data_IF_106535355091
#
_entry.id   IF_106535355091
#
_cell.length_a   1.000
_cell.length_b   1.000
_cell.length_c   1.000
_cell.angle_alpha   90.00
_cell.angle_beta   90.00
_cell.angle_gamma   90.00
#
_symmetry.space_group_name_H-M   'P 1'
#
loop_
_entity.id
_entity.type
_entity.pdbx_description
1 polymer ?
#
# COMPACT_ATOMS: atom_id res chain seq x y z
N UNK A 1 -5.56 -23.03 15.35
CA UNK A 1 -6.01 -21.48 15.75
C UNK A 1 -5.69 -20.76 14.39
N UNK A 2 -7.24 -20.30 14.08
CA UNK A 2 -6.81 -19.08 12.66
C UNK A 2 -6.34 -17.45 13.87
N UNK A 3 -5.11 -17.31 12.85
CA UNK A 3 -4.36 -15.80 13.36
C UNK A 3 -5.27 -14.71 13.05
N UNK A 4 -5.86 -14.39 14.35
CA UNK A 4 -6.59 -13.59 14.39
C UNK A 4 -5.69 -11.79 13.38
N UNK A 5 -5.57 -12.09 12.80
CA UNK A 5 -4.31 -11.54 12.00
C UNK A 5 -5.38 -10.17 11.37
N UNK A 6 -5.74 -9.06 11.92
CA UNK A 6 -7.05 -7.77 11.05
C UNK A 6 -5.22 -6.88 10.54
N UNK A 7 -5.29 -6.93 9.12
CA UNK A 7 -4.63 -6.62 8.27
C UNK A 7 -4.51 -4.59 8.75
N UNK A 8 -3.54 -4.25 9.03
CA UNK A 8 -2.87 -2.93 9.21
C UNK A 8 -2.53 -2.17 8.00
N UNK A 9 -3.12 -1.06 7.86
CA UNK A 9 -2.50 -0.36 6.43
C UNK A 9 -1.02 0.24 6.43
N UNK A 10 -0.28 -0.46 6.13
CA UNK A 10 0.68 -0.22 5.96
C UNK A 10 1.51 1.06 5.67
N UNK A 11 2.62 1.46 6.46
CA UNK A 11 3.12 2.96 6.02
C UNK A 11 4.21 3.25 4.88
N UNK A 12 4.91 2.02 4.59
CA UNK A 12 5.84 1.91 3.20
C UNK A 12 5.49 0.10 2.63
N UNK A 13 6.16 -0.51 1.64
CA UNK A 13 6.19 -1.36 1.26
C UNK A 13 6.79 -3.20 2.28
N UNK A 14 7.47 -2.36 3.04
CA UNK A 14 8.35 -2.72 3.64
C UNK A 14 7.67 -3.37 4.75
N UNK A 15 6.60 -2.74 4.86
CA UNK A 15 5.68 -3.10 6.27
C UNK A 15 5.74 -2.82 7.29
N UNK A 16 7.06 -2.40 7.75
CA UNK A 16 7.92 -1.90 9.48
C UNK A 16 6.96 -1.43 10.48
N UNK A 17 6.06 -0.26 9.45
CA UNK A 17 5.58 0.58 10.04
C UNK A 17 4.08 0.86 9.87
N UNK A 18 2.98 0.69 10.42
CA UNK A 18 1.63 1.27 10.34
C UNK A 18 1.30 2.68 10.17
N UNK A 19 0.23 3.14 9.22
CA UNK A 19 -0.06 4.41 9.33
C UNK A 19 -0.44 5.16 10.33
N UNK A 20 -0.01 6.43 10.23
CA UNK A 20 -0.24 7.52 11.21
C UNK A 20 -1.36 8.44 10.98
N UNK A 21 -1.55 9.12 11.55
CA UNK A 21 -2.67 9.72 11.56
C UNK A 21 -1.83 11.24 10.91
N UNK A 22 -2.77 11.95 9.45
CA UNK A 22 -2.49 12.83 9.32
C UNK A 22 -2.96 14.33 9.42
N UNK A 23 -2.13 15.53 9.65
CA UNK A 23 -2.16 16.48 10.13
C UNK A 23 -3.95 17.17 9.49
N UNK A 24 -3.34 17.57 8.40
CA UNK A 24 -4.06 18.55 7.10
C UNK A 24 -5.76 17.46 7.17
N UNK A 25 -6.92 18.03 7.64
CA UNK A 25 -7.97 17.41 7.46
C UNK A 25 -8.01 16.88 5.90
N UNK A 26 -8.61 17.36 5.60
CA UNK A 26 -8.68 17.24 3.65
C UNK A 26 -8.03 15.83 3.36
N UNK A 27 -6.18 15.94 3.79
CA UNK A 27 -5.76 14.60 3.27
C UNK A 27 -5.82 13.82 3.78
N UNK A 28 -5.90 13.63 5.77
CA UNK A 28 -6.88 12.50 6.55
C UNK A 28 -7.75 12.14 6.19
N UNK A 29 -9.06 12.77 5.47
CA UNK A 29 -9.90 12.13 4.95
C UNK A 29 -9.82 11.27 3.88
N UNK A 30 -9.05 11.96 3.14
CA UNK A 30 -8.20 10.95 2.19
C UNK A 30 -7.43 9.63 2.54
N UNK A 31 -6.10 10.12 3.58
CA UNK A 31 -5.75 8.75 4.35
C UNK A 31 -6.71 7.61 4.65
N UNK A 32 -7.61 8.10 5.22
CA UNK A 32 -9.25 6.97 6.40
C UNK A 32 -9.50 6.03 5.05
N UNK A 33 -9.69 6.75 3.67
CA UNK A 33 -10.40 6.14 2.66
C UNK A 33 -9.30 4.95 2.19
N UNK A 34 -8.06 5.30 1.98
CA UNK A 34 -7.17 4.73 1.61
C UNK A 34 -6.79 3.28 2.71
N UNK A 35 -7.14 3.67 4.02
CA UNK A 35 -6.86 2.58 5.08
C UNK A 35 -8.42 1.60 5.29
N UNK A 36 -9.60 2.16 4.88
CA UNK A 36 -10.99 1.45 4.98
C UNK A 36 -10.28 0.33 3.40
N UNK A 37 -9.96 0.79 2.34
CA UNK A 37 -10.10 -0.04 1.08
C UNK A 37 -8.97 -0.87 1.78
N UNK A 38 -7.96 -0.60 1.76
CA UNK A 38 -6.89 -1.97 2.39
C UNK A 38 -7.17 -2.94 3.33
N UNK A 39 -7.73 -2.35 4.17
CA UNK A 39 -8.48 -3.60 5.07
C UNK A 39 -9.93 -4.20 4.36
N UNK A 40 -10.35 -3.69 3.84
CA UNK A 40 -11.71 -4.14 3.16
C UNK A 40 -12.18 -4.81 1.99
N UNK A 41 -11.46 -4.31 1.12
CA UNK A 41 -11.29 -4.62 -0.08
C UNK A 41 -10.48 -5.85 -1.38
N UNK A 42 -10.95 -6.73 -1.50
CA UNK A 42 -10.09 -7.66 -2.19
C UNK A 42 -9.12 -6.88 -3.11
N UNK A 43 -8.48 -5.89 -2.97
CA UNK A 43 -7.57 -5.29 -3.91
C UNK A 43 -6.24 -6.64 -4.30
N UNK A 44 -5.80 -6.47 -5.67
CA UNK A 44 -4.88 -7.27 -6.13
C UNK A 44 -3.40 -6.90 -5.27
N UNK A 45 -2.17 -7.03 -5.52
CA UNK A 45 -1.13 -6.95 -4.64
C UNK A 45 -0.44 -6.03 -5.57
N UNK A 46 -0.49 -5.29 -7.05
CA UNK A 46 -0.21 -4.38 -7.44
C UNK A 46 -1.45 -2.79 -7.16
N UNK A 47 -2.30 -3.29 -6.68
CA UNK A 47 -3.32 -2.61 -5.98
C UNK A 47 -3.00 -2.09 -5.14
N UNK A 48 -2.68 -2.54 -3.78
CA UNK A 48 -2.14 -2.77 -2.80
C UNK A 48 -0.44 -1.76 -2.52
N UNK A 49 -0.17 -2.01 -3.77
CA UNK A 49 1.53 -1.34 -3.37
C UNK A 49 1.41 0.15 -4.12
N UNK A 50 0.48 -0.01 -5.00
CA UNK A 50 -0.11 1.58 -5.37
C UNK A 50 -0.43 2.06 -4.47
N UNK A 51 -1.71 1.75 -3.92
CA UNK A 51 -2.49 2.32 -2.59
C UNK A 51 -1.65 2.52 -1.37
N UNK A 52 -0.30 1.83 -1.09
CA UNK A 52 0.43 1.98 -0.21
C UNK A 52 1.45 3.46 -0.55
N UNK A 53 2.21 3.53 -2.04
CA UNK A 53 2.85 4.60 -2.67
C UNK A 53 1.96 5.56 -2.76
N UNK A 54 0.65 5.87 -3.19
CA UNK A 54 -0.40 7.27 -2.65
C UNK A 54 -0.27 7.27 -1.47
N UNK A 55 -0.25 6.79 -0.58
CA UNK A 55 -0.21 7.30 0.84
C UNK A 55 1.02 7.76 1.40
N UNK A 56 2.28 6.96 1.22
CA UNK A 56 3.30 7.68 1.46
C UNK A 56 3.44 9.51 0.34
N UNK A 57 2.90 9.46 -0.35
CA UNK A 57 3.16 10.67 -1.18
C UNK A 57 1.97 11.37 -0.27
N UNK A 58 0.97 11.10 0.51
CA UNK A 58 -0.24 12.05 1.00
C UNK A 58 0.74 12.01 2.16
N UNK A 59 1.57 11.62 2.77
CA UNK A 59 2.31 11.73 4.19
C UNK A 59 3.09 13.21 3.44
N UNK A 60 4.05 13.08 2.71
CA UNK A 60 4.46 14.15 2.22
C UNK A 60 3.99 15.96 1.68
N UNK A 61 2.91 15.29 0.82
CA UNK A 61 2.26 16.13 0.92
C UNK A 61 1.39 17.08 2.21
N UNK A 62 0.44 16.24 3.40
CA UNK A 62 0.43 16.77 4.50
C UNK A 62 1.42 17.66 5.40
N UNK A 63 2.86 16.84 5.23
CA UNK A 63 3.76 17.81 6.09
C UNK A 63 4.13 19.09 5.60
N UNK A 64 4.04 19.28 4.04
CA UNK A 64 4.18 20.73 3.32
C UNK A 64 2.70 21.39 3.33
N UNK A 65 1.41 20.77 3.40
CA UNK A 65 0.13 21.48 3.45
C UNK A 65 -0.57 22.07 5.14
N UNK A 66 -0.19 21.27 5.96
CA UNK A 66 -0.42 21.13 7.00
C UNK A 66 0.05 22.66 7.77
N UNK A 67 1.61 22.83 7.54
CA UNK A 67 2.22 23.83 7.20
C UNK A 67 1.51 25.38 7.10
N UNK A 68 1.12 25.22 6.09
CA UNK A 68 0.88 26.21 5.11
C UNK A 68 -0.56 26.73 5.05
N UNK A 69 -1.48 25.98 5.00
CA UNK A 69 -2.70 25.37 4.66
C UNK A 69 -3.84 24.90 5.81
N UNK A 70 -3.12 24.77 7.00
CA UNK A 70 -3.89 23.46 8.29
C UNK A 70 -5.40 23.79 8.51
N UNK A 71 -5.70 25.18 8.59
CA UNK A 71 -7.24 25.50 8.65
C UNK A 71 -7.95 26.12 7.69
N UNK A 72 -7.50 25.41 6.34
CA UNK A 72 -8.22 25.80 5.02
C UNK A 72 -8.14 24.35 4.18
N UNK A 73 -9.48 24.92 3.95
CA UNK A 73 -9.73 23.83 2.47
C UNK A 73 -8.62 24.04 1.59
N UNK A 74 -8.82 23.00 0.95
CA UNK A 74 -7.58 22.95 -0.25
C UNK A 74 -8.20 23.42 -1.37
N UNK A 75 -7.38 24.06 -2.08
CA UNK A 75 -7.65 24.80 -2.99
C UNK A 75 -8.19 24.11 -4.29
N UNK A 76 -9.26 24.23 -4.89
CA UNK A 76 -9.13 23.51 -6.37
C UNK A 76 -7.75 23.67 -7.72
N UNK A 77 -7.23 22.79 -8.02
CA UNK A 77 -6.55 23.22 -9.07
C UNK A 77 -6.30 22.36 -10.22
N UNK A 78 -6.50 23.08 -11.27
CA UNK A 78 -6.38 22.48 -12.69
C UNK A 78 -5.02 22.21 -13.26
N UNK A 79 -3.78 22.49 -12.04
CA UNK A 79 -2.78 21.64 -12.80
C UNK A 79 -2.63 20.17 -12.07
N UNK A 80 -2.90 19.19 -12.88
CA UNK A 80 -2.30 17.97 -12.89
C UNK A 80 -1.01 17.75 -13.33
N UNK A 81 0.37 18.63 -13.25
CA UNK A 81 1.39 17.82 -13.70
C UNK A 81 2.13 17.03 -12.84
N UNK A 82 2.34 15.86 -14.07
CA UNK A 82 3.36 14.93 -13.16
C UNK A 82 4.71 15.27 -12.83
N UNK A 83 5.00 16.38 -12.00
CA UNK A 83 6.07 16.14 -12.11
C UNK A 83 6.51 14.82 -11.25
N UNK A 84 8.48 14.58 -11.49
CA UNK A 84 9.17 13.61 -10.77
C UNK A 84 9.06 13.90 -9.34
N UNK A 85 8.72 13.23 -8.84
CA UNK A 85 8.71 13.32 -7.03
C UNK A 85 9.64 14.31 -6.48
N UNK A 86 10.67 14.47 -7.15
CA UNK A 86 11.99 15.70 -6.91
C UNK A 86 12.06 16.47 -8.21
N UNK A 87 12.05 17.69 -7.49
CA UNK A 87 11.88 18.77 -8.15
C UNK A 87 12.10 20.48 -7.44
N UNK A 88 12.78 21.00 -7.34
CA UNK A 88 12.25 22.46 -6.36
C UNK A 88 11.73 23.28 -7.19
N UNK A 89 10.82 23.76 -6.56
CA UNK A 89 10.36 24.57 -7.41
C UNK A 89 9.89 26.20 -6.53
N UNK A 90 9.37 27.16 -7.18
CA UNK A 90 8.60 28.60 -6.47
C UNK A 90 7.70 27.87 -5.72
N UNK A 91 7.73 28.69 -4.30
CA UNK A 91 6.81 28.25 -3.75
C UNK A 91 5.13 27.71 -3.54
N UNK A 92 4.63 28.60 -4.85
CA UNK A 92 3.17 28.39 -5.02
C UNK A 92 2.87 27.23 -6.14
N UNK A 93 4.06 27.16 -7.22
CA UNK A 93 4.02 25.56 -7.69
C UNK A 93 4.48 24.68 -6.91
N UNK A 94 4.68 24.44 -5.54
CA UNK A 94 4.97 23.53 -4.67
C UNK A 94 3.85 22.92 -3.52
N UNK A 95 2.96 23.86 -3.09
CA UNK A 95 1.83 23.94 -3.06
C UNK A 95 0.84 23.26 -4.02
N UNK A 96 0.95 24.27 -5.16
CA UNK A 96 -0.33 23.58 -6.20
C UNK A 96 0.17 21.81 -6.89
N UNK A 97 1.33 21.80 -6.72
CA UNK A 97 1.64 20.08 -7.04
C UNK A 97 1.24 19.36 -5.87
N UNK A 98 1.62 19.44 -4.58
CA UNK A 98 1.16 18.89 -3.60
C UNK A 98 -0.69 18.84 -3.25
N UNK A 99 -1.65 20.16 -2.98
CA UNK A 99 -2.59 19.87 -3.46
C UNK A 99 -3.25 18.81 -4.34
N UNK A 100 -2.14 19.02 -5.71
CA UNK A 100 -3.21 19.04 -7.05
C UNK A 100 -2.43 16.86 -6.88
N UNK A 101 -1.57 16.54 -6.04
CA UNK A 101 -1.46 15.07 -5.66
C UNK A 101 -2.23 14.86 -4.96
N UNK A 102 -2.72 15.44 -3.78
CA UNK A 102 -4.14 15.24 -2.56
C UNK A 102 -5.16 14.55 -3.88
N UNK A 103 -5.57 15.19 -4.97
CA UNK A 103 -6.70 15.45 -5.75
C UNK A 103 -6.52 14.42 -6.40
N UNK A 104 -5.21 13.65 -7.33
CA UNK A 104 -4.65 12.66 -7.89
C UNK A 104 -5.15 11.30 -6.90
N UNK A 105 -4.45 11.50 -5.36
CA UNK A 105 -5.00 10.55 -4.94
C UNK A 105 -6.70 9.96 -4.76
N UNK A 106 -6.90 11.04 -4.20
CA UNK A 106 -8.59 10.98 -4.00
C UNK A 106 -8.90 10.39 -5.76
N UNK A 107 -8.99 11.10 -6.30
CA UNK A 107 -9.58 10.40 -7.57
C UNK A 107 -8.68 8.49 -7.49
N UNK A 108 -7.69 8.67 -7.45
CA UNK A 108 -7.38 6.80 -7.78
C UNK A 108 -8.20 6.02 -6.52
N UNK A 109 -8.22 6.22 -5.63
CA UNK A 109 -9.08 5.70 -4.30
C UNK A 109 -10.67 5.97 -4.65
N UNK A 110 -11.02 7.08 -5.47
CA UNK A 110 -12.45 6.33 -5.79
C UNK A 110 -12.91 5.63 -6.64
N UNK A 111 -12.01 5.85 -7.53
CA UNK A 111 -11.61 4.48 -8.93
C UNK A 111 -11.67 3.05 -8.45
N UNK A 112 -10.76 2.94 -7.14
CA UNK A 112 -10.64 1.58 -6.40
C UNK A 112 -11.47 1.57 -5.78
N UNK A 113 -12.59 2.22 -5.53
CA UNK A 113 -13.85 2.09 -4.50
C UNK A 113 -14.91 1.88 -5.39
N UNK A 114 -15.01 2.24 -6.75
CA UNK A 114 -15.61 1.97 -7.86
C UNK A 114 -15.73 0.64 -7.92
N UNK A 115 -14.18 0.00 -8.43
CA UNK A 115 -13.81 -1.04 -8.73
C UNK A 115 -14.05 -2.12 -7.59
N UNK A 116 -13.98 -1.84 -6.55
CA UNK A 116 -14.40 -2.64 -5.06
C UNK A 116 -15.46 -1.90 -4.63
N UNK A 117 -16.76 -2.11 -5.47
CA UNK A 117 -17.55 -1.42 -4.42
C UNK A 117 -18.19 -2.77 -3.54
N UNK A 118 -17.48 -2.10 -2.50
CA UNK A 118 -17.72 -2.57 -1.16
C UNK A 118 -18.66 -3.81 -0.91
N UNK A 119 -17.30 -4.86 -1.38
CA UNK A 119 -18.03 -6.49 -0.72
C UNK A 119 -17.95 -6.34 0.63
N UNK A 120 -19.00 -5.33 1.23
CA UNK A 120 -19.72 -5.33 2.55
C UNK A 120 -19.58 -6.61 3.19
N UNK A 121 -18.38 -7.19 3.41
CA UNK A 121 -18.68 -8.90 3.76
C UNK A 121 -19.72 -8.54 4.62
N UNK A 122 -20.81 -9.53 4.49
CA UNK A 122 -20.92 -10.69 5.01
C UNK A 122 -20.00 -11.21 5.62
N UNK A 123 -20.36 -11.87 6.98
CA UNK A 123 -18.78 -11.83 7.92
C UNK A 123 -18.45 -13.55 7.53
N UNK A 124 -19.33 -14.26 6.47
CA UNK A 124 -18.73 -15.94 6.03
C UNK A 124 -18.29 -15.51 4.95
N UNK A 125 -17.53 -14.91 4.32
CA UNK A 125 -16.63 -14.83 2.91
C UNK A 125 -15.42 -14.82 3.59
N UNK A 126 -14.98 -15.19 4.84
CA UNK A 126 -13.60 -15.46 5.45
C UNK A 126 -12.89 -17.02 4.94
N UNK A 127 -14.00 -17.41 4.84
CA UNK A 127 -13.64 -19.00 4.28
C UNK A 127 -13.28 -19.65 3.13
N UNK A 128 -13.31 -18.66 1.89
CA UNK A 128 -12.70 -19.05 0.39
C UNK A 128 -11.05 -19.48 0.64
N UNK A 129 -10.88 -20.84 0.08
CA UNK A 129 -9.13 -20.72 0.29
C UNK A 129 -8.56 -20.08 -1.02
N UNK A 130 -7.62 -19.29 -0.95
CA UNK A 130 -7.29 -19.15 -1.99
C UNK A 130 -6.21 -20.03 -2.27
N UNK A 131 -6.08 -20.34 -3.75
CA UNK A 131 -5.65 -21.01 -4.28
C UNK A 131 -4.94 -20.26 -4.80
N UNK A 132 -3.94 -20.52 -3.96
CA UNK A 132 -2.22 -20.61 -4.38
C UNK A 132 -1.81 -21.20 -5.10
N UNK A 133 -1.50 -21.02 -6.70
CA UNK A 133 -0.72 -22.11 -7.71
C UNK A 133 0.64 -21.99 -7.54
N UNK A 134 0.85 -23.11 -6.32
CA UNK A 134 2.04 -23.76 -5.60
C UNK A 134 1.93 -25.20 -6.20
N UNK A 135 2.90 -25.41 -7.07
CA UNK A 135 3.43 -26.93 -7.31
C UNK A 135 4.27 -26.28 -8.62
N UNK A 136 5.24 -26.07 -8.39
CA UNK A 136 6.93 -27.04 -9.13
C UNK A 136 8.20 -26.85 -8.26
N UNK A 137 7.95 -27.38 -7.40
CA UNK A 137 9.87 -27.54 -6.55
C UNK A 137 9.72 -29.23 -6.71
N UNK A 138 10.77 -30.11 -7.96
CA UNK A 138 10.84 -31.15 -7.79
C UNK A 138 11.87 -31.17 -6.67
N UNK A 139 11.73 -32.01 -5.95
CA UNK A 139 12.51 -32.37 -4.47
C UNK A 139 13.19 -33.77 -5.01
N UNK A 140 14.52 -33.56 -5.48
CA UNK A 140 15.17 -34.90 -5.46
C UNK A 140 15.70 -35.13 -4.01
N UNK A 141 14.75 -36.31 -3.66
CA UNK A 141 15.73 -36.99 -2.49
C UNK A 141 16.47 -37.81 -2.98
N UNK A 142 17.47 -38.01 -1.96
CA UNK A 142 18.20 -39.36 -1.45
C UNK A 142 18.21 -40.57 -2.34
N UNK A 143 19.45 -41.06 -2.97
CA UNK A 143 19.61 -42.18 -2.90
C UNK A 143 21.04 -41.96 -2.30
N UNK A 144 21.50 -42.45 -0.79
CA UNK A 144 21.20 -43.84 -0.55
C UNK A 144 22.56 -44.38 0.18
N UNK A 145 22.57 -44.88 1.02
CA UNK A 145 24.02 -45.17 2.00
C UNK A 145 25.13 -46.03 1.48
N UNK A 146 26.18 -46.05 1.32
CA UNK A 146 27.07 -47.23 1.88
C UNK A 146 28.51 -46.59 2.49
N UNK A 147 28.33 -47.77 4.27
CA UNK A 147 29.45 -47.04 4.77
C UNK A 147 30.46 -48.21 4.08
N UNK A 148 31.90 -48.16 4.36
CA UNK A 148 32.71 -49.32 4.48
C UNK A 148 34.30 -48.83 3.94
N UNK A 149 34.99 -48.41 5.30
CA UNK A 149 36.33 -48.62 4.61
C UNK A 149 36.53 -50.05 5.32
N UNK A 150 37.81 -50.62 4.98
CA UNK A 150 39.37 -50.16 5.11
C UNK A 150 40.01 -50.93 4.24
N UNK A 151 41.31 -50.86 3.90
CA UNK A 151 42.82 -51.36 3.97
C UNK A 151 43.29 -50.43 2.42
N UNK A 152 44.30 -50.31 3.15
CA UNK A 152 45.98 -50.99 3.67
C UNK A 152 46.56 -51.10 2.15
N UNK A 153 47.66 -50.09 2.33
CA UNK A 153 48.90 -50.77 1.48
C UNK A 153 49.79 -50.35 -0.03
N UNK A 154 50.62 -49.62 0.59
CA UNK A 154 52.10 -49.59 -0.40
C UNK A 154 51.88 -47.94 -1.74
#
# INVERSE_FOLDING_TARGET
MKSDYTPKFPRSISAGDYRLPLDHPDVEAVGRRADRLYQTAPLSDDERGLLIKKYAGLEDADRFLSGWLHDRLLPETNLRPQRPWSGGGVVGAVTEHHVGFVARAREYIEKLERRHPATIADPEMHDRPVLVDDDLVEEYSNLGDLEGQPGDDI
#
